data_IF_271937389027
#
_entry.id   IF_271937389027
#
_cell.length_a   1.000
_cell.length_b   1.000
_cell.length_c   1.000
_cell.angle_alpha   90.00
_cell.angle_beta   90.00
_cell.angle_gamma   90.00
#
_symmetry.space_group_name_H-M   'P 1'
#
loop_
_entity.id
_entity.type
_entity.pdbx_description
1 polymer ?
#
# COMPACT_ATOMS: atom_id res chain seq x y z
N UNK A 1 -3.36 10.28 27.47
CA UNK A 1 -3.20 10.63 25.86
C UNK A 1 -3.51 9.61 25.55
N UNK A 2 -4.35 9.62 24.43
CA UNK A 2 -4.32 8.43 23.60
C UNK A 2 -2.86 8.27 22.25
N UNK A 3 -1.99 7.47 22.29
CA UNK A 3 -0.80 7.20 21.52
C UNK A 3 -1.68 7.48 20.05
N UNK A 4 -1.39 8.30 19.19
CA UNK A 4 -1.49 8.10 17.66
C UNK A 4 -0.45 6.76 17.27
N UNK A 5 -1.35 6.03 16.77
CA UNK A 5 -0.74 5.09 16.13
C UNK A 5 -0.11 5.25 15.08
N UNK A 6 1.29 5.71 14.74
CA UNK A 6 1.98 6.30 13.89
C UNK A 6 2.07 5.30 13.07
N UNK A 7 2.18 4.90 11.80
CA UNK A 7 2.42 4.35 10.67
C UNK A 7 3.13 4.92 9.36
N UNK A 8 4.47 3.88 9.74
CA UNK A 8 5.68 4.08 8.35
C UNK A 8 5.13 3.93 6.78
N UNK A 9 5.89 4.75 6.11
CA UNK A 9 5.83 4.35 4.72
C UNK A 9 6.53 3.38 4.52
N UNK A 10 6.35 2.81 3.73
CA UNK A 10 7.07 1.85 2.83
C UNK A 10 8.83 1.89 2.61
N UNK A 11 8.81 3.39 2.21
CA UNK A 11 10.74 3.96 2.37
C UNK A 11 11.12 4.11 3.45
N UNK A 12 10.02 4.43 4.52
CA UNK A 12 10.82 4.38 6.12
C UNK A 12 10.97 2.86 6.49
N UNK A 13 10.23 1.95 5.77
CA UNK A 13 10.42 0.38 6.75
C UNK A 13 11.74 -0.15 5.36
N UNK A 14 11.67 0.30 4.58
CA UNK A 14 12.98 -0.58 3.80
C UNK A 14 14.35 0.02 4.27
N UNK A 15 14.35 1.35 4.32
CA UNK A 15 15.22 1.99 4.74
C UNK A 15 15.93 1.73 6.27
N UNK A 16 14.53 1.41 7.05
CA UNK A 16 14.67 1.06 8.37
C UNK A 16 15.23 -0.45 8.19
N UNK A 17 15.02 -1.63 6.93
CA UNK A 17 15.84 -3.04 7.26
C UNK A 17 16.77 -2.53 6.33
N UNK A 18 17.35 -1.74 5.80
CA UNK A 18 18.69 -1.77 5.49
C UNK A 18 19.36 -1.34 6.66
N UNK A 19 19.19 -0.48 7.37
CA UNK A 19 19.89 0.50 8.41
C UNK A 19 19.66 -0.83 9.56
N UNK A 20 19.07 -2.29 9.46
CA UNK A 20 19.34 -2.89 10.79
C UNK A 20 19.65 -4.34 10.07
N UNK A 21 20.00 -4.22 8.75
CA UNK A 21 21.24 -5.38 8.06
C UNK A 21 22.36 -5.35 8.52
N UNK A 22 23.30 -3.84 8.33
CA UNK A 22 24.40 -3.66 9.25
C UNK A 22 24.29 -2.98 10.15
N UNK A 23 23.44 -2.89 11.03
CA UNK A 23 23.45 -2.73 12.38
C UNK A 23 22.82 -3.25 13.50
N UNK A 24 23.25 -4.20 13.72
CA UNK A 24 22.37 -5.05 15.01
C UNK A 24 22.31 -4.35 16.21
N UNK A 25 20.95 -4.05 16.63
CA UNK A 25 20.13 -3.39 17.67
C UNK A 25 19.70 -3.96 18.49
N UNK A 26 19.06 -3.30 20.06
CA UNK A 26 17.97 -3.71 20.53
C UNK A 26 17.02 -3.00 19.73
N UNK A 27 15.80 -3.80 20.60
CA UNK A 27 14.50 -2.93 20.13
C UNK A 27 14.16 -1.68 20.52
N UNK A 28 14.61 -0.97 20.94
CA UNK A 28 14.99 0.29 21.85
C UNK A 28 15.31 1.12 20.74
N UNK A 29 16.77 0.34 21.11
CA UNK A 29 17.49 1.61 19.84
C UNK A 29 17.49 1.94 18.93
N UNK A 30 16.51 0.78 18.12
CA UNK A 30 15.65 1.25 16.80
C UNK A 30 14.92 1.89 16.89
N UNK A 31 13.67 2.02 17.82
CA UNK A 31 12.46 3.22 18.15
C UNK A 31 13.14 4.56 18.32
N UNK A 32 14.40 4.31 19.04
CA UNK A 32 15.07 5.48 19.19
C UNK A 32 15.80 6.04 18.03
N UNK A 33 16.44 5.13 16.93
CA UNK A 33 17.04 5.79 15.71
C UNK A 33 15.96 6.12 14.54
N UNK A 34 14.50 5.56 14.57
CA UNK A 34 13.31 6.09 13.92
C UNK A 34 13.08 7.60 14.04
N UNK A 35 12.80 7.77 15.78
CA UNK A 35 12.29 8.89 16.00
C UNK A 35 13.17 10.29 16.27
N UNK A 36 14.75 9.63 15.90
CA UNK A 36 15.36 10.90 15.90
C UNK A 36 15.87 10.90 13.81
N UNK A 37 15.72 9.84 13.14
CA UNK A 37 15.46 9.93 12.21
C UNK A 37 14.35 11.19 11.36
N UNK A 38 12.95 10.61 12.09
CA UNK A 38 11.94 10.99 10.93
C UNK A 38 10.99 11.70 11.87
N UNK A 39 10.86 11.73 13.18
CA UNK A 39 10.26 12.67 14.36
C UNK A 39 8.98 11.72 14.53
N UNK A 40 9.01 10.44 14.37
CA UNK A 40 8.32 9.54 14.75
C UNK A 40 8.46 8.06 15.77
N UNK A 41 7.73 8.06 16.93
CA UNK A 41 7.97 6.99 17.37
C UNK A 41 6.84 5.82 17.19
N UNK A 42 7.16 4.73 17.32
CA UNK A 42 7.13 3.11 17.11
C UNK A 42 6.98 2.66 18.32
N UNK A 43 5.98 1.55 18.83
CA UNK A 43 6.25 0.58 19.70
C UNK A 43 7.23 -0.22 18.51
N UNK A 44 7.94 -1.03 20.17
CA UNK A 44 8.85 -2.34 19.56
C UNK A 44 8.20 -3.55 19.19
N UNK A 45 7.07 -3.71 19.36
CA UNK A 45 6.18 -4.92 18.56
C UNK A 45 6.22 -4.39 17.06
N UNK A 46 6.22 -2.82 16.69
CA UNK A 46 6.12 -2.66 15.08
C UNK A 46 7.54 -3.00 14.58
N UNK A 47 8.57 -2.76 15.10
CA UNK A 47 9.86 -3.13 14.77
C UNK A 47 10.18 -4.31 14.74
N UNK A 48 9.79 -5.43 15.92
CA UNK A 48 9.86 -6.90 15.71
C UNK A 48 8.50 -7.40 14.28
N UNK A 49 7.63 -6.60 14.13
CA UNK A 49 6.63 -7.12 13.04
C UNK A 49 7.37 -6.36 11.44
N UNK A 50 8.20 -5.49 11.81
CA UNK A 50 9.10 -4.60 10.44
C UNK A 50 9.93 -5.64 10.35
N UNK A 51 10.67 -6.44 11.22
CA UNK A 51 12.03 -7.22 10.82
C UNK A 51 11.67 -8.66 10.62
N UNK A 52 10.58 -8.95 11.17
CA UNK A 52 9.85 -10.08 10.55
C UNK A 52 9.98 -10.72 8.84
N UNK A 53 9.71 -9.47 8.52
CA UNK A 53 9.58 -8.87 6.96
C UNK A 53 10.09 -8.51 6.27
N UNK A 54 11.87 -8.64 6.39
CA UNK A 54 13.02 -7.62 6.46
C UNK A 54 13.56 -8.10 4.97
N UNK A 55 13.27 -9.53 4.63
CA UNK A 55 14.20 -10.07 3.35
C UNK A 55 13.20 -9.88 2.35
N UNK A 56 11.85 -10.23 2.68
CA UNK A 56 10.72 -9.52 1.94
C UNK A 56 10.68 -8.43 1.09
N UNK A 57 10.79 -7.14 2.08
CA UNK A 57 11.24 -5.61 2.01
C UNK A 57 12.45 -5.67 0.94
N UNK A 58 13.13 -6.45 1.52
CA UNK A 58 14.74 -5.61 0.93
C UNK A 58 14.88 -5.79 -0.49
N UNK A 59 14.02 -7.26 -1.12
CA UNK A 59 13.94 -8.08 -2.31
C UNK A 59 12.51 -7.73 -3.09
N UNK A 60 12.18 -6.78 -2.57
CA UNK A 60 10.57 -6.16 -3.51
C UNK A 60 11.06 -4.62 -3.57
N UNK A 61 10.69 -4.70 -4.96
CA UNK A 61 10.81 -2.98 -5.94
C UNK A 61 9.60 -2.20 -4.74
N UNK A 62 9.76 -1.08 -4.78
CA UNK A 62 9.21 0.07 -3.98
C UNK A 62 8.26 0.78 -4.78
N UNK A 63 7.14 0.23 -4.92
CA UNK A 63 5.83 0.72 -5.93
C UNK A 63 5.65 2.23 -5.89
N UNK A 64 4.99 2.57 -4.34
CA UNK A 64 4.79 3.96 -3.91
C UNK A 64 5.36 3.91 -2.57
N UNK A 65 6.60 4.75 -2.41
CA UNK A 65 7.35 5.06 -1.59
C UNK A 65 6.70 5.77 -0.58
N UNK A 66 5.76 6.52 -0.48
CA UNK A 66 4.88 6.95 0.39
C UNK A 66 3.86 6.43 1.12
N UNK A 67 3.19 5.15 0.44
CA UNK A 67 2.19 4.11 1.01
C UNK A 67 2.78 4.09 1.94
N UNK A 68 1.35 3.90 3.51
CA UNK A 68 1.36 3.46 4.59
C UNK A 68 1.06 2.33 5.00
N UNK A 69 -0.05 2.07 3.53
CA UNK A 69 -0.77 0.33 3.85
C UNK A 69 -0.84 0.47 2.21
N UNK A 70 -0.95 -1.10 2.38
CA UNK A 70 -1.70 -1.71 0.82
C UNK A 70 -3.35 -1.91 1.39
N UNK A 71 -4.26 -1.96 0.43
CA UNK A 71 -5.32 -2.25 -0.19
C UNK A 71 -4.82 -3.73 -0.75
N UNK A 72 -5.28 -4.92 0.13
CA UNK A 72 -5.60 -6.05 -1.04
C UNK A 72 -6.53 -5.58 -1.82
N UNK A 73 -6.05 -6.02 -2.85
CA UNK A 73 -6.78 -5.69 -4.06
C UNK A 73 -7.48 -7.14 -4.00
N UNK A 74 -9.04 -7.19 -4.32
CA UNK A 74 -9.66 -8.39 -4.47
C UNK A 74 -9.46 -9.39 -6.05
N UNK A 75 -8.99 -8.34 -7.08
CA UNK A 75 -9.31 -8.76 -8.39
C UNK A 75 -8.47 -8.21 -9.40
N UNK A 76 -6.89 -8.49 -8.80
CA UNK A 76 -5.89 -7.50 -9.68
C UNK A 76 -6.14 -7.39 -11.03
N UNK A 77 -6.28 -8.64 -12.14
CA UNK A 77 -7.06 -8.24 -13.56
C UNK A 77 -7.80 -6.94 -13.37
N UNK A 78 -9.08 -7.28 -12.73
CA UNK A 78 -10.52 -6.18 -13.33
C UNK A 78 -9.04 -4.68 -12.96
N UNK A 79 -8.67 -4.58 -11.69
CA UNK A 79 -7.65 -3.03 -11.24
C UNK A 79 -6.87 -2.65 -12.33
N UNK A 80 -6.00 -3.86 -12.85
CA UNK A 80 -5.43 -3.22 -14.19
C UNK A 80 -6.15 -3.13 -15.79
N UNK A 81 -7.47 -4.02 -15.64
CA UNK A 81 -7.76 -3.19 -16.93
C UNK A 81 -8.38 -2.29 -16.99
N UNK A 82 -9.42 -1.65 -15.61
CA UNK A 82 -9.44 -0.33 -15.39
C UNK A 82 -8.25 0.96 -15.60
N UNK A 83 -7.39 0.53 -14.55
CA UNK A 83 -6.16 1.27 -15.30
C UNK A 83 -5.75 1.70 -16.39
N UNK A 84 -5.62 0.09 -17.01
CA UNK A 84 -5.27 0.96 -18.82
C UNK A 84 -6.60 1.35 -19.55
N UNK A 85 -7.72 1.14 -18.96
CA UNK A 85 -8.69 1.86 -19.41
C UNK A 85 -9.02 3.32 -19.08
N UNK A 86 -8.22 3.36 -17.94
CA UNK A 86 -7.97 5.68 -17.50
C UNK A 86 -7.04 5.56 -18.40
N UNK A 87 -5.37 5.07 -18.40
CA UNK A 87 -5.07 5.88 -18.70
C UNK A 87 -5.22 6.04 -20.50
N UNK A 88 -5.90 5.19 -21.36
CA UNK A 88 -6.20 5.14 -22.74
C UNK A 88 -7.50 6.35 -23.49
N UNK A 89 -7.76 7.02 -21.76
CA UNK A 89 -9.12 7.96 -22.35
C UNK A 89 -8.87 8.98 -21.36
N UNK A 90 -8.42 9.23 -20.57
CA UNK A 90 -8.08 10.53 -19.65
C UNK A 90 -7.86 11.55 -20.42
N UNK A 91 -7.20 11.27 -21.77
CA UNK A 91 -6.67 12.58 -22.32
C UNK A 91 -7.73 13.03 -23.91
N UNK A 92 -9.23 11.59 -23.69
CA UNK A 92 -10.00 12.53 -24.45
C UNK A 92 -11.15 12.63 -23.99
N UNK A 93 -11.94 12.58 -22.70
CA UNK A 93 -12.86 12.83 -22.39
C UNK A 93 -12.63 13.35 -20.76
N UNK A 94 -13.51 13.82 -20.27
CA UNK A 94 -13.72 13.16 -18.52
C UNK A 94 -14.36 12.27 -18.48
N UNK A 95 -13.82 11.11 -17.51
CA UNK A 95 -13.95 9.80 -17.04
C UNK A 95 -14.81 10.06 -15.51
N UNK A 96 -15.77 10.23 -15.35
CA UNK A 96 -16.50 10.46 -14.09
C UNK A 96 -16.63 9.15 -13.53
N UNK A 97 -16.82 9.02 -12.19
CA UNK A 97 -17.15 8.18 -11.39
C UNK A 97 -17.92 7.20 -12.08
N UNK A 98 -18.92 7.51 -12.43
CA UNK A 98 -20.10 6.72 -13.04
C UNK A 98 -19.74 6.10 -14.32
N UNK A 99 -19.03 6.71 -15.41
CA UNK A 99 -18.35 6.12 -16.49
C UNK A 99 -17.48 4.87 -15.97
N UNK A 100 -16.62 5.47 -14.93
CA UNK A 100 -15.31 4.51 -14.44
C UNK A 100 -16.41 2.91 -13.66
N UNK A 101 -17.39 3.14 -12.80
CA UNK A 101 -18.04 2.33 -11.75
C UNK A 101 -18.64 1.40 -13.45
N UNK A 102 -19.42 2.19 -14.23
CA UNK A 102 -20.17 0.83 -15.11
C UNK A 102 -18.75 0.24 -16.24
N UNK A 103 -17.70 0.78 -16.45
CA UNK A 103 -16.75 0.25 -17.11
C UNK A 103 -16.27 -0.80 -16.49
N UNK A 104 -15.94 -0.72 -14.98
CA UNK A 104 -15.82 -1.64 -13.94
C UNK A 104 -16.37 -2.83 -13.78
N UNK A 105 -17.84 -2.80 -13.54
CA UNK A 105 -18.78 -3.76 -14.35
C UNK A 105 -18.60 -4.58 -15.04
N UNK A 106 -18.38 -3.86 -16.49
CA UNK A 106 -18.68 -4.86 -17.89
C UNK A 106 -16.72 -5.52 -17.77
N UNK A 107 -16.14 -5.08 -17.22
CA UNK A 107 -14.43 -5.50 -17.03
C UNK A 107 -15.37 -6.53 -16.30
N UNK A 108 -15.42 -6.74 -15.09
CA UNK A 108 -16.13 -8.00 -14.13
C UNK A 108 -16.59 -8.97 -14.90
N UNK A 109 -17.95 -8.14 -15.90
CA UNK A 109 -18.35 -9.82 -16.66
C UNK A 109 -17.68 -9.70 -17.33
N UNK A 110 -16.85 -9.79 -17.93
CA UNK A 110 -15.64 -10.04 -18.99
C UNK A 110 -15.01 -11.32 -18.74
N UNK A 111 -14.27 -11.08 -17.41
CA UNK A 111 -13.72 -11.69 -16.10
C UNK A 111 -13.74 -12.89 -15.65
N UNK A 112 -15.31 -12.90 -15.91
CA UNK A 112 -16.14 -13.77 -15.08
C UNK A 112 -15.70 -14.00 -13.59
N UNK A 113 -15.70 -12.27 -13.10
CA UNK A 113 -15.87 -12.05 -11.61
C UNK A 113 -17.73 -12.59 -11.09
N UNK A 114 -17.69 -13.55 -9.69
CA UNK A 114 -18.53 -14.10 -9.32
C UNK A 114 -19.85 -12.47 -9.24
N UNK A 115 -20.82 -12.35 -8.74
CA UNK A 115 -21.58 -11.69 -8.34
C UNK A 115 -21.42 -11.75 -7.10
N UNK A 116 -21.09 -10.32 -6.40
CA UNK A 116 -20.93 -10.09 -4.74
C UNK A 116 -19.69 -10.27 -4.61
N UNK A 117 -18.35 -10.72 -5.42
CA UNK A 117 -17.18 -10.48 -5.34
C UNK A 117 -17.08 -8.87 -5.14
N UNK A 118 -17.22 -8.01 -5.59
CA UNK A 118 -17.29 -6.89 -5.68
C UNK A 118 -18.41 -5.76 -5.26
N UNK A 119 -18.40 -5.12 -4.37
CA UNK A 119 -19.37 -3.37 -4.26
C UNK A 119 -18.86 -2.56 -5.15
N UNK A 120 -19.39 -2.27 -6.83
CA UNK A 120 -18.82 -1.40 -7.26
C UNK A 120 -19.90 0.09 -6.82
N UNK A 121 -18.87 0.81 -5.72
CA UNK A 121 -19.45 1.99 -5.28
C UNK A 121 -18.54 3.40 -5.72
N UNK A 122 -18.74 4.43 -5.18
CA UNK A 122 -18.36 5.71 -5.67
C UNK A 122 -16.96 5.69 -4.62
N UNK A 123 -17.29 5.29 -3.39
CA UNK A 123 -16.25 4.72 -2.46
C UNK A 123 -15.09 3.54 -2.54
N UNK A 124 -15.57 2.76 -3.81
CA UNK A 124 -14.65 1.71 -3.72
C UNK A 124 -13.72 2.12 -5.25
N UNK A 125 -14.26 3.23 -5.63
CA UNK A 125 -13.50 3.54 -7.06
C UNK A 125 -11.91 4.52 -5.90
#
# INVERSE_FOLDING_TARGET
MPKNRVTLTDLQKYEFCLYAYDNKKTRTQYVNWIEEKWRVRVDESTITRILKSKNKRLGTEIANPEAKRHKSVLVPELELALKEFVLNYQHKTILSDGVLTEKAKQLADELNVPQGTLQFSSGWL
#
